data_IF_372755101980
#
_entry.id   IF_372755101980
#
_cell.length_a   1.000
_cell.length_b   1.000
_cell.length_c   1.000
_cell.angle_alpha   90.00
_cell.angle_beta   90.00
_cell.angle_gamma   90.00
#
_symmetry.space_group_name_H-M   'P 1'
#
loop_
_entity.id
_entity.type
_entity.pdbx_description
1 polymer ?
#
# COMPACT_ATOMS: atom_id res chain seq x y z
N UNK A 1 18.16 18.75 9.27
CA UNK A 1 17.09 17.72 9.51
C UNK A 1 18.16 16.46 10.53
N UNK A 2 19.37 16.07 9.92
CA UNK A 2 20.34 14.82 11.06
C UNK A 2 20.35 15.37 12.32
N UNK A 3 20.51 16.68 12.57
CA UNK A 3 20.43 16.92 13.83
C UNK A 3 19.37 16.87 14.83
N UNK A 4 18.19 17.30 14.07
CA UNK A 4 16.48 17.37 14.58
C UNK A 4 16.00 15.56 14.88
N UNK A 5 16.53 14.88 13.87
CA UNK A 5 16.57 12.86 13.89
C UNK A 5 17.29 12.92 15.05
N UNK A 6 18.39 13.11 15.35
CA UNK A 6 19.61 12.65 16.54
C UNK A 6 19.06 13.37 17.39
N UNK A 7 19.10 14.54 18.10
CA UNK A 7 17.94 14.79 19.13
C UNK A 7 16.86 14.87 19.51
N UNK A 8 16.16 14.40 18.62
CA UNK A 8 14.69 14.15 18.85
C UNK A 8 13.67 15.24 18.75
N UNK A 9 14.55 16.16 18.11
CA UNK A 9 13.64 17.45 17.98
C UNK A 9 12.76 17.82 16.70
N UNK A 10 11.81 18.97 16.76
CA UNK A 10 10.94 19.27 15.91
C UNK A 10 11.47 20.56 14.74
N UNK A 11 11.62 19.85 14.10
CA UNK A 11 12.33 21.35 12.81
C UNK A 11 11.28 21.19 11.62
N UNK A 12 10.86 22.46 10.92
CA UNK A 12 9.87 23.34 10.31
C UNK A 12 10.76 23.35 9.24
N UNK A 13 11.14 23.02 7.60
CA UNK A 13 11.31 23.69 6.63
C UNK A 13 10.21 24.12 5.52
N UNK A 14 10.48 25.72 5.00
CA UNK A 14 9.66 25.74 3.82
C UNK A 14 10.48 25.51 2.86
N UNK A 15 10.19 24.85 1.53
CA UNK A 15 10.83 24.65 0.29
C UNK A 15 10.22 24.94 -0.54
N UNK A 16 10.24 25.51 -1.99
CA UNK A 16 9.44 25.68 -3.05
C UNK A 16 9.08 24.94 -3.88
N UNK A 17 8.32 24.19 -4.85
CA UNK A 17 7.73 23.59 -5.98
C UNK A 17 9.08 23.70 -6.60
N UNK A 18 9.22 21.67 -6.63
CA UNK A 18 10.79 21.70 -7.84
C UNK A 18 11.99 21.95 -7.34
N UNK A 19 12.45 22.19 -6.29
CA UNK A 19 13.25 22.29 -5.53
C UNK A 19 14.01 20.93 -4.60
N UNK A 20 13.20 19.90 -5.35
CA UNK A 20 13.81 18.14 -5.04
C UNK A 20 13.46 18.31 -3.24
N UNK A 21 12.52 18.96 -3.12
CA UNK A 21 11.95 18.79 -1.50
C UNK A 21 11.57 17.10 -0.92
N UNK A 22 11.48 16.18 -1.61
CA UNK A 22 11.18 14.29 -1.57
C UNK A 22 12.80 13.79 -1.27
N UNK A 23 13.26 13.91 -2.52
CA UNK A 23 15.34 13.86 -1.90
C UNK A 23 15.82 14.24 -0.62
N UNK A 24 15.64 15.70 -0.57
CA UNK A 24 15.86 16.69 0.66
C UNK A 24 15.52 15.52 1.74
N UNK A 25 14.68 15.25 1.91
CA UNK A 25 14.35 14.64 3.01
C UNK A 25 14.58 13.22 3.19
N UNK A 26 14.06 12.47 1.73
CA UNK A 26 14.59 10.83 1.83
C UNK A 26 15.84 10.36 1.94
N UNK A 27 16.99 11.18 1.39
CA UNK A 27 18.16 10.51 1.24
C UNK A 27 18.34 10.73 3.17
N UNK A 28 18.77 11.52 3.65
CA UNK A 28 18.92 11.93 5.21
C UNK A 28 17.82 10.67 5.93
N UNK A 29 17.00 10.62 5.83
CA UNK A 29 15.94 9.60 6.51
C UNK A 29 16.25 7.88 6.38
N UNK A 30 16.89 7.81 5.35
CA UNK A 30 17.02 6.08 4.96
C UNK A 30 18.18 6.29 5.14
N UNK A 31 19.71 7.22 5.59
CA UNK A 31 20.86 6.95 5.95
C UNK A 31 20.85 7.10 7.42
N UNK A 32 20.37 7.68 8.01
CA UNK A 32 19.63 7.68 9.81
C UNK A 32 18.97 6.34 9.90
N UNK A 33 18.33 5.97 9.38
CA UNK A 33 17.26 4.64 9.44
C UNK A 33 17.87 3.42 10.02
N UNK A 34 18.82 3.15 8.72
CA UNK A 34 20.15 2.52 8.27
C UNK A 34 20.68 2.50 9.47
N UNK A 35 21.74 3.47 9.85
CA UNK A 35 22.56 3.50 10.58
C UNK A 35 21.86 3.33 12.17
N UNK A 36 21.14 3.66 12.49
CA UNK A 36 20.03 3.67 13.50
C UNK A 36 19.17 2.58 14.42
N UNK A 37 19.56 1.67 13.12
CA UNK A 37 18.42 0.54 13.34
C UNK A 37 17.22 1.11 12.94
N UNK A 38 16.47 1.93 13.31
CA UNK A 38 15.07 2.89 13.97
C UNK A 38 14.14 3.23 12.39
N UNK A 39 13.17 3.06 12.39
CA UNK A 39 12.07 2.75 11.61
C UNK A 39 11.67 4.63 11.13
N UNK A 40 11.54 4.98 9.47
CA UNK A 40 11.20 6.21 9.45
C UNK A 40 10.18 6.44 8.74
N UNK A 41 8.63 7.17 9.35
CA UNK A 41 7.80 7.56 8.53
C UNK A 41 7.40 8.90 7.59
N UNK A 42 7.58 8.63 6.86
CA UNK A 42 7.17 9.78 5.77
C UNK A 42 5.78 10.02 5.73
N UNK A 43 4.77 10.91 5.82
CA UNK A 43 3.48 11.37 6.19
C UNK A 43 3.31 12.19 4.78
N UNK A 44 2.53 12.60 4.02
CA UNK A 44 2.16 13.61 2.89
C UNK A 44 0.66 13.55 2.80
N UNK A 45 0.23 14.44 1.99
CA UNK A 45 -1.28 15.06 1.61
C UNK A 45 -1.57 14.08 0.61
N UNK A 46 -2.01 13.80 0.09
CA UNK A 46 -2.63 13.08 -1.01
C UNK A 46 -1.98 11.36 -1.05
N UNK A 47 -2.67 10.71 -1.25
CA UNK A 47 -2.61 9.41 -1.74
C UNK A 47 -1.82 9.66 -3.64
N UNK A 48 -2.38 10.41 -3.46
CA UNK A 48 -1.00 10.72 -5.26
C UNK A 48 0.02 10.70 -5.05
N UNK A 49 0.50 11.61 -3.98
CA UNK A 49 2.01 12.18 -3.67
C UNK A 49 2.29 11.17 -2.95
N UNK A 50 1.64 10.29 -2.10
CA UNK A 50 2.28 8.50 -1.82
C UNK A 50 2.62 8.16 -2.72
N UNK A 51 1.95 8.02 -3.98
CA UNK A 51 2.22 7.26 -4.87
C UNK A 51 3.28 7.59 -5.81
N UNK A 52 3.61 9.37 -6.10
CA UNK A 52 4.40 9.50 -6.41
C UNK A 52 5.81 9.17 -5.56
N UNK A 53 5.98 9.26 -4.81
CA UNK A 53 7.23 9.12 -3.58
C UNK A 53 7.31 7.39 -3.69
N UNK A 54 6.64 6.38 -4.01
CA UNK A 54 6.80 4.64 -3.81
C UNK A 54 7.09 4.71 -5.00
N UNK A 55 6.54 5.05 -6.19
CA UNK A 55 7.05 4.55 -8.02
C UNK A 55 8.54 5.49 -8.41
N UNK A 56 8.40 6.48 -7.60
CA UNK A 56 9.57 7.65 -8.01
C UNK A 56 10.43 7.95 -7.18
N UNK A 57 10.10 8.36 -6.25
CA UNK A 57 11.23 9.49 -5.60
C UNK A 57 11.75 8.61 -4.66
N UNK A 58 11.47 7.42 -3.93
CA UNK A 58 12.20 6.66 -2.93
C UNK A 58 13.02 5.48 -4.05
N UNK A 59 12.40 5.10 -5.32
CA UNK A 59 13.55 4.55 -5.74
C UNK A 59 14.76 4.90 -6.45
N UNK A 60 14.65 6.34 -6.62
CA UNK A 60 15.82 7.35 -6.50
C UNK A 60 16.35 7.11 -5.70
N UNK A 61 15.91 7.63 -4.46
CA UNK A 61 16.66 7.53 -3.45
C UNK A 61 17.57 6.56 -2.64
N UNK A 62 16.77 5.53 -3.00
CA UNK A 62 17.78 4.03 -2.63
C UNK A 62 18.51 3.71 -3.63
N UNK A 63 18.51 4.31 -5.10
CA UNK A 63 19.46 4.11 -6.02
C UNK A 63 20.80 4.92 -5.62
N UNK A 64 20.31 5.81 -5.64
CA UNK A 64 21.44 7.60 -5.10
C UNK A 64 22.60 6.88 -3.85
N UNK A 65 21.76 6.39 -2.62
CA UNK A 65 22.55 5.76 -1.50
C UNK A 65 23.09 4.45 -1.68
N UNK A 66 22.71 3.57 -2.82
CA UNK A 66 23.35 2.05 -3.27
C UNK A 66 24.06 2.48 -3.95
N UNK A 67 24.31 3.58 -5.04
CA UNK A 67 25.50 4.16 -5.72
C UNK A 67 26.62 4.86 -4.54
N UNK A 68 26.44 5.31 -3.41
CA UNK A 68 27.07 5.68 -2.28
C UNK A 68 28.01 4.43 -1.80
N UNK A 69 27.73 3.54 -2.03
CA UNK A 69 27.76 2.18 -1.30
C UNK A 69 26.88 2.27 0.53
N UNK A 70 26.04 2.73 0.60
CA UNK A 70 25.03 2.19 1.45
C UNK A 70 24.28 1.16 1.48
N UNK A 71 23.68 0.30 2.54
CA UNK A 71 23.28 -0.96 2.63
C UNK A 71 21.62 -0.90 1.60
N UNK A 72 21.19 -1.29 1.41
CA UNK A 72 19.42 -1.96 0.42
C UNK A 72 18.58 -1.19 1.65
N UNK A 73 17.80 0.20 1.57
CA UNK A 73 17.04 0.35 2.17
C UNK A 73 15.51 -0.63 1.95
N UNK A 74 14.95 -1.08 3.07
CA UNK A 74 13.45 -1.54 2.97
C UNK A 74 12.12 -0.47 3.28
N UNK A 75 11.10 -0.61 2.19
CA UNK A 75 10.29 0.38 2.60
C UNK A 75 8.71 -0.09 1.68
N UNK A 76 7.97 0.77 2.40
CA UNK A 76 6.69 -0.26 2.42
C UNK A 76 5.40 1.37 2.25
N UNK A 77 4.79 1.12 1.54
CA UNK A 77 3.71 1.77 1.47
C UNK A 77 2.33 1.67 1.86
N UNK A 78 2.03 2.52 2.93
CA UNK A 78 0.75 2.41 3.66
C UNK A 78 -0.57 3.42 3.14
N UNK A 79 -1.86 2.85 2.71
CA UNK A 79 -2.86 3.73 2.74
C UNK A 79 -4.16 3.15 3.62
N UNK A 80 -5.33 4.15 3.47
CA UNK A 80 -6.33 3.39 4.85
C UNK A 80 -6.90 1.99 3.94
N UNK A 81 -7.25 1.70 4.55
CA UNK A 81 -8.19 0.47 4.54
C UNK A 81 -8.88 0.16 3.30
N UNK A 82 -9.81 0.74 3.11
CA UNK A 82 -10.15 1.34 1.66
C UNK A 82 -9.95 0.84 0.74
N UNK A 83 -8.64 1.17 0.39
CA UNK A 83 -7.66 1.44 -0.73
C UNK A 83 -7.53 -0.10 -0.90
N UNK A 84 -7.80 -0.79 0.10
CA UNK A 84 -7.11 -2.86 -0.63
C UNK A 84 -8.54 -3.77 -0.58
N UNK A 85 -8.19 -4.40 -1.61
CA UNK A 85 -9.32 -5.39 -1.60
C UNK A 85 -9.42 -5.98 -0.42
N UNK A 86 -10.53 -6.57 0.03
CA UNK A 86 -10.73 -8.10 1.20
C UNK A 86 -11.13 -9.14 0.22
N UNK A 87 -10.17 -9.73 0.26
CA UNK A 87 -10.72 -11.22 -1.16
C UNK A 87 -11.96 -11.70 0.03
N UNK A 88 -11.93 -11.93 1.64
CA UNK A 88 -13.17 -12.63 2.40
C UNK A 88 -14.45 -11.42 1.94
N UNK A 89 -14.96 -10.36 1.69
CA UNK A 89 -15.56 -9.74 1.63
C UNK A 89 -16.52 -10.10 -0.08
N UNK A 90 -15.23 -10.05 -1.22
CA UNK A 90 -15.67 -10.47 -2.49
C UNK A 90 -16.04 -11.46 -2.10
N UNK A 91 -14.96 -12.87 -1.85
CA UNK A 91 -16.11 -14.15 -1.70
C UNK A 91 -17.43 -14.69 -1.20
N UNK A 92 -18.15 -13.50 -0.05
CA UNK A 92 -18.82 -12.99 0.38
C UNK A 92 -20.38 -12.74 -0.53
N UNK A 93 -19.39 -11.75 -1.31
CA UNK A 93 -20.07 -10.75 -2.47
C UNK A 93 -20.71 -11.26 -3.39
N UNK A 94 -19.73 -12.36 -3.83
CA UNK A 94 -19.98 -13.25 -5.27
C UNK A 94 -21.14 -14.36 -4.62
N UNK A 95 -21.15 -14.55 -4.05
CA UNK A 95 -22.03 -15.55 -3.27
C UNK A 95 -23.40 -15.55 -4.18
N UNK A 96 -24.38 -16.59 -4.67
CA UNK A 96 -26.15 -16.51 -4.68
C UNK A 96 -26.91 -15.60 -5.24
N UNK A 97 -26.56 -14.65 -6.00
CA UNK A 97 -27.37 -13.23 -6.11
C UNK A 97 -27.63 -13.26 -7.71
N UNK A 98 -28.19 -12.80 -8.11
CA UNK A 98 -28.34 -11.79 -9.20
C UNK A 98 -27.53 -10.43 -9.50
N UNK A 99 -26.59 -10.17 -9.94
CA UNK A 99 -26.10 -9.26 -10.19
C UNK A 99 -26.16 -8.03 -10.97
N UNK A 100 -26.66 -6.88 -10.93
CA UNK A 100 -26.64 -6.19 -12.16
C UNK A 100 -25.26 -5.77 -12.96
N UNK A 101 -25.54 -5.00 -14.06
CA UNK A 101 -24.33 -4.98 -14.92
C UNK A 101 -22.96 -3.76 -14.57
N UNK A 102 -23.53 -3.47 -13.80
CA UNK A 102 -22.16 -2.43 -12.85
C UNK A 102 -21.33 -3.42 -11.94
N UNK A 103 -22.18 -4.45 -11.15
CA UNK A 103 -21.56 -5.09 -10.91
C UNK A 103 -20.98 -6.15 -11.30
N UNK A 104 -21.48 -6.95 -12.49
CA UNK A 104 -20.55 -7.80 -13.12
C UNK A 104 -19.36 -6.99 -13.94
N UNK A 105 -19.48 -5.55 -14.40
CA UNK A 105 -18.20 -4.88 -14.94
C UNK A 105 -17.29 -4.85 -13.52
N UNK A 106 -17.64 -4.47 -12.38
CA UNK A 106 -16.77 -4.42 -11.32
C UNK A 106 -16.17 -5.94 -11.15
N UNK A 107 -17.14 -6.65 -10.85
CA UNK A 107 -16.37 -8.10 -10.52
C UNK A 107 -15.07 -8.81 -12.10
N UNK A 108 -15.61 -8.59 -13.24
CA UNK A 108 -14.91 -8.48 -14.11
C UNK A 108 -13.56 -8.06 -14.25
N UNK A 109 -13.49 -6.69 -13.66
CA UNK A 109 -12.15 -5.76 -13.39
C UNK A 109 -11.47 -6.47 -12.30
N UNK A 110 -11.82 -6.82 -11.30
CA UNK A 110 -11.54 -7.96 -10.18
C UNK A 110 -10.95 -8.85 -10.90
N UNK A 111 -11.82 -9.88 -11.12
CA UNK A 111 -10.56 -10.93 -11.46
C UNK A 111 -9.91 -11.26 -12.43
N UNK A 112 -9.63 -9.99 -13.78
CA UNK A 112 -8.20 -9.60 -14.34
C UNK A 112 -7.44 -9.48 -13.44
N UNK A 113 -7.31 -7.94 -12.65
CA UNK A 113 -7.02 -7.76 -12.18
C UNK A 113 -5.97 -8.35 -10.63
N UNK A 114 -6.72 -9.07 -10.23
CA UNK A 114 -6.33 -9.76 -8.69
C UNK A 114 -5.40 -11.15 -9.05
N UNK A 115 -5.42 -11.63 -10.19
CA UNK A 115 -4.22 -12.48 -10.04
C UNK A 115 -2.46 -11.56 -10.30
N UNK A 116 -2.86 -10.50 -11.23
CA UNK A 116 -1.37 -8.97 -11.57
C UNK A 116 -1.09 -8.47 -10.39
N UNK A 117 -2.21 -8.19 -9.37
CA UNK A 117 -1.56 -7.40 -8.25
C UNK A 117 -0.64 -8.06 -7.08
N UNK A 118 -0.12 -6.84 -6.25
CA UNK A 118 0.85 -7.02 -5.90
C UNK A 118 0.41 -7.16 -4.15
N UNK A 119 -0.57 -6.41 -4.21
CA UNK A 119 -0.86 -5.85 -2.75
C UNK A 119 -2.33 -5.33 -2.73
N UNK A 120 -3.39 -5.63 -3.19
CA UNK A 120 -4.43 -5.53 -3.78
C UNK A 120 -4.95 -4.17 -3.92
N UNK A 121 -4.01 -2.72 -4.25
CA UNK A 121 -4.40 -1.63 -3.98
C UNK A 121 -5.21 -1.26 -5.42
N UNK A 122 -6.61 -0.30 -4.79
CA UNK A 122 -7.50 0.11 -6.10
C UNK A 122 -7.15 1.28 -7.01
N UNK A 123 -6.01 1.92 -6.29
CA UNK A 123 -5.06 2.83 -7.25
C UNK A 123 -4.98 1.74 -8.49
N UNK A 124 -4.51 0.41 -8.89
CA UNK A 124 -4.42 -0.13 -9.78
C UNK A 124 -5.88 -0.71 -10.52
N UNK A 125 -7.06 -0.46 -9.88
CA UNK A 125 -7.99 -0.80 -10.82
C UNK A 125 -8.93 0.65 -11.32
N UNK A 126 -8.88 0.48 -12.66
CA UNK A 126 -9.68 1.87 -13.51
C UNK A 126 -11.22 2.14 -13.09
N UNK A 127 -11.72 2.34 -11.60
CA UNK A 127 -13.04 2.57 -11.29
C UNK A 127 -13.87 3.96 -11.62
N UNK A 128 -13.99 4.11 -12.53
CA UNK A 128 -14.49 5.59 -13.06
C UNK A 128 -15.59 6.22 -12.87
N UNK A 129 -16.57 5.46 -12.51
CA UNK A 129 -18.09 5.14 -12.30
C UNK A 129 -18.18 5.80 -11.06
N UNK A 130 -19.22 6.43 -10.39
CA UNK A 130 -19.83 6.53 -9.11
C UNK A 130 -20.33 5.35 -8.71
N UNK A 131 -20.96 4.37 -9.71
CA UNK A 131 -21.62 2.96 -8.90
C UNK A 131 -20.51 1.92 -8.99
N UNK A 132 -18.96 2.15 -10.01
CA UNK A 132 -18.35 1.26 -9.85
C UNK A 132 -17.59 1.56 -8.27
N UNK A 133 -17.50 3.02 -7.84
CA UNK A 133 -16.74 3.13 -6.54
C UNK A 133 -17.72 2.75 -5.56
N UNK A 134 -18.90 2.87 -5.44
CA UNK A 134 -19.96 2.54 -4.76
C UNK A 134 -19.66 0.84 -4.31
N UNK A 135 -19.50 0.32 -5.18
CA UNK A 135 -19.45 -1.62 -5.32
C UNK A 135 -17.81 -1.83 -4.54
N UNK A 136 -17.04 -0.60 -5.47
CA UNK A 136 -15.67 -1.19 -4.20
C UNK A 136 -16.15 -1.12 -2.58
N UNK A 137 -16.84 -0.16 -2.16
CA UNK A 137 -16.79 0.54 -0.26
C UNK A 137 -17.47 -1.22 0.08
N UNK A 138 -18.37 -2.12 -1.12
CA UNK A 138 -18.86 -3.35 -0.15
C UNK A 138 -17.90 -4.64 -0.22
N UNK A 139 -16.13 -4.18 -1.52
CA UNK A 139 -15.57 -5.32 -1.36
C UNK A 139 -13.90 -4.74 -0.71
N UNK A 140 -13.92 -3.72 -0.29
CA UNK A 140 -12.72 -3.27 0.51
C UNK A 140 -12.33 -3.48 2.13
N UNK A 141 -11.07 -3.55 2.40
CA UNK A 141 -10.78 -3.72 3.81
C UNK A 141 -12.04 -2.72 4.46
N UNK A 142 -12.43 -3.03 6.05
CA UNK A 142 -13.07 -1.73 6.60
C UNK A 142 -12.65 -2.65 8.26
N UNK A 143 -12.14 -1.66 9.37
CA UNK A 143 -11.57 -1.44 10.35
C UNK A 143 -12.54 -1.84 10.80
N UNK A 144 -14.45 -1.66 10.73
CA UNK A 144 -15.32 -2.56 11.60
C UNK A 144 -15.39 -4.21 11.50
N UNK A 145 -15.23 -4.56 10.20
CA UNK A 145 -15.41 -5.81 10.20
C UNK A 145 -14.14 -6.58 9.72
N UNK A 146 -13.15 -6.02 9.83
CA UNK A 146 -11.85 -7.10 10.22
C UNK A 146 -11.37 -7.06 11.45
N UNK A 147 -11.50 -8.49 11.75
CA UNK A 147 -10.95 -9.12 12.66
C UNK A 147 -10.17 -10.38 12.54
N UNK A 148 -8.85 -10.33 13.69
CA UNK A 148 -7.90 -11.67 13.12
C UNK A 148 -8.85 -13.04 13.05
N UNK A 149 -9.39 -13.20 14.04
CA UNK A 149 -10.56 -14.08 14.57
C UNK A 149 -11.51 -14.39 12.92
N UNK A 150 -11.81 -13.20 12.27
CA UNK A 150 -12.82 -13.73 11.01
C UNK A 150 -11.80 -13.46 9.98
N UNK A 151 -10.30 -12.92 9.69
CA UNK A 151 -9.64 -12.59 8.94
C UNK A 151 -8.70 -13.94 9.08
N UNK A 152 -9.13 -15.66 9.33
CA UNK A 152 -8.44 -16.44 9.59
C UNK A 152 -8.02 -17.37 7.67
N UNK A 153 -6.88 -17.19 7.21
CA UNK A 153 -6.99 -17.94 6.19
C UNK A 153 -7.56 -19.38 5.77
N UNK A 154 -7.60 -19.90 7.24
CA UNK A 154 -9.23 -21.38 6.91
C UNK A 154 -10.13 -20.94 7.20
N UNK A 155 -10.77 -19.28 7.20
CA UNK A 155 -12.37 -19.18 7.08
C UNK A 155 -13.24 -18.50 6.07
N UNK A 156 -12.57 -19.28 4.73
CA UNK A 156 -13.36 -19.05 3.47
C UNK A 156 -12.73 -19.31 2.13
N UNK A 157 -12.85 -20.59 1.73
CA UNK A 157 -12.41 -21.00 0.38
C UNK A 157 -10.96 -20.44 -0.15
N UNK A 158 -9.86 -20.73 0.70
CA UNK A 158 -8.52 -21.17 0.34
C UNK A 158 -8.22 -22.29 0.26
N UNK A 159 -9.11 -23.14 -1.10
CA UNK A 159 -8.89 -24.09 -2.23
C UNK A 159 -8.87 -24.14 -3.38
N UNK A 160 -9.43 -22.94 -3.73
CA UNK A 160 -8.76 -22.27 -4.95
C UNK A 160 -7.49 -21.89 -5.12
N UNK A 161 -6.10 -23.17 -5.50
CA UNK A 161 -5.09 -23.12 -5.76
C UNK A 161 -4.43 -21.31 -6.29
N UNK A 162 -4.99 -19.95 -6.95
CA UNK A 162 -5.11 -19.26 -8.12
C UNK A 162 -4.93 -18.05 -7.60
N UNK A 163 -5.54 -17.48 -6.15
CA UNK A 163 -5.32 -16.02 -5.97
C UNK A 163 -3.98 -15.98 -4.85
N UNK A 164 -3.77 -15.03 -5.55
CA UNK A 164 -2.46 -14.47 -4.48
C UNK A 164 -2.73 -13.97 -3.20
N UNK A 165 -1.80 -14.37 -2.47
CA UNK A 165 -1.95 -13.86 -0.89
C UNK A 165 -2.08 -12.22 -1.01
N UNK A 166 -3.03 -11.36 -1.13
CA UNK A 166 -3.00 -9.87 -1.50
C UNK A 166 -4.00 -9.20 -0.17
N UNK A 167 -4.42 -10.36 1.10
CA UNK A 167 -4.60 -9.57 2.33
C UNK A 167 -3.46 -9.14 2.92
N UNK A 168 -3.29 -7.67 3.03
CA UNK A 168 -2.67 -7.10 3.70
C UNK A 168 -2.73 -6.86 5.19
N UNK A 169 -3.79 -7.35 5.33
CA UNK A 169 -4.35 -6.42 6.65
C UNK A 169 -5.03 -7.79 7.75
N UNK A 170 -4.99 -8.86 7.11
CA UNK A 170 -5.48 -10.54 7.37
C UNK A 170 -4.22 -11.27 8.00
N UNK A 171 -3.20 -10.84 7.79
CA UNK A 171 -1.96 -12.18 8.37
C UNK A 171 -1.11 -11.12 9.49
N UNK A 172 -1.51 -11.90 10.44
CA UNK A 172 -1.22 -11.54 12.11
C UNK A 172 0.90 -11.62 11.66
N UNK A 173 1.22 -10.64 11.77
CA UNK A 173 3.01 -10.06 11.25
C UNK A 173 3.21 -9.91 9.93
N UNK A 174 2.02 -9.47 9.12
CA UNK A 174 2.21 -8.87 7.70
C UNK A 174 2.83 -7.98 7.68
N UNK A 175 4.50 -7.55 7.71
CA UNK A 175 5.19 -6.40 7.11
C UNK A 175 4.40 -6.34 5.75
N UNK A 176 4.34 -4.86 5.81
CA UNK A 176 3.96 -4.64 3.82
C UNK A 176 5.09 -5.41 3.23
N UNK A 177 4.88 -5.96 1.87
CA UNK A 177 5.95 -6.90 1.36
C UNK A 177 6.67 -5.63 0.73
N UNK A 178 8.17 -5.53 1.25
CA UNK A 178 9.08 -4.55 0.83
C UNK A 178 9.15 -4.65 -0.36
N UNK A 179 9.04 -3.37 -0.87
CA UNK A 179 9.55 -2.74 -2.48
C UNK A 179 10.95 -3.44 -2.39
N UNK A 180 11.36 -4.02 -2.90
CA UNK A 180 12.65 -4.93 -3.31
C UNK A 180 12.28 -5.81 -4.09
N UNK A 181 12.73 -5.25 -5.86
CA UNK A 181 12.89 -5.54 -6.47
C UNK A 181 14.11 -6.12 -6.55
N UNK A 182 14.32 -7.58 -6.64
CA UNK A 182 15.54 -8.80 -6.33
C UNK A 182 16.87 -7.82 -7.10
#
# INVERSE_FOLDING_TARGET
MLHALNDGDHLLIEAGTGTGKSLAYLLPSLLWSAQNQRRVVVATNTIALQDQLIDKDLPQAVATAKAQGHPAARYALLKGRSNYLCTRRLDLWRGNRRLNIDEVRVLAKILVWLPTTRDGDVNELFLHTPAERSIWQSLCSDSASCSPERCHPSSGAFRHSALPAVDYFCTPGATPKPHTSW
#
